data_IF_610157031098
#
_entry.id   IF_610157031098
#
_cell.length_a   1.000
_cell.length_b   1.000
_cell.length_c   1.000
_cell.angle_alpha   90.00
_cell.angle_beta   90.00
_cell.angle_gamma   90.00
#
_symmetry.space_group_name_H-M   'P 1'
#
loop_
_entity.id
_entity.type
_entity.pdbx_description
1 polymer ?
#
# COMPACT_ATOMS: atom_id res chain seq x y z
N UNK A 1 -34.96 12.48 -6.96
CA UNK A 1 -33.96 11.33 -6.07
C UNK A 1 -32.54 11.71 -6.60
N UNK A 2 -31.62 12.41 -5.69
CA UNK A 2 -30.02 12.42 -6.09
C UNK A 2 -29.44 11.63 -5.92
N UNK A 3 -29.25 11.02 -6.91
CA UNK A 3 -28.20 10.11 -6.87
C UNK A 3 -26.81 10.46 -6.08
N UNK A 4 -26.60 9.92 -4.95
CA UNK A 4 -25.70 9.94 -3.81
C UNK A 4 -24.31 9.36 -4.48
N UNK A 5 -23.15 9.97 -4.84
CA UNK A 5 -21.91 9.20 -5.03
C UNK A 5 -21.54 8.81 -3.42
N UNK A 6 -21.28 7.77 -3.37
CA UNK A 6 -20.65 7.16 -1.96
C UNK A 6 -19.62 7.70 -1.62
N UNK A 7 -18.98 8.14 -0.62
CA UNK A 7 -17.92 8.90 -0.44
C UNK A 7 -16.76 7.81 -0.28
N UNK A 8 -15.36 8.05 -0.62
CA UNK A 8 -14.58 6.88 -0.19
C UNK A 8 -13.78 7.39 0.97
N UNK A 9 -12.93 6.38 1.64
CA UNK A 9 -11.70 5.86 2.18
C UNK A 9 -10.57 5.90 1.94
N UNK A 10 -9.33 5.80 0.88
CA UNK A 10 -8.64 4.92 0.34
C UNK A 10 -7.10 5.20 1.40
N UNK A 11 -6.66 4.04 1.61
CA UNK A 11 -5.91 3.66 2.38
C UNK A 11 -4.51 3.47 0.57
N UNK A 12 -3.34 4.34 0.24
CA UNK A 12 -2.47 4.68 -0.75
C UNK A 12 -1.37 3.38 -0.14
N UNK A 13 -1.25 2.01 0.50
CA UNK A 13 -0.29 2.27 1.12
C UNK A 13 1.01 1.56 -0.20
N UNK A 14 2.19 1.24 0.32
CA UNK A 14 3.17 0.99 -0.28
C UNK A 14 3.11 -0.85 -0.88
N UNK A 15 2.46 -1.40 -0.10
CA UNK A 15 2.41 -2.89 -0.28
C UNK A 15 1.31 -3.17 -0.96
N UNK A 16 0.02 -2.65 -0.10
CA UNK A 16 -1.77 -2.92 -0.50
C UNK A 16 -2.39 -1.73 -0.25
N UNK A 17 -3.79 -1.93 -1.17
CA UNK A 17 -4.23 -0.55 -1.28
C UNK A 17 -5.82 -0.40 -0.93
N UNK A 18 -6.01 -0.20 0.30
CA UNK A 18 -7.56 -0.52 0.59
C UNK A 18 -8.23 0.82 0.50
N UNK A 19 -9.74 0.41 0.29
CA UNK A 19 -10.87 1.54 -0.54
C UNK A 19 -11.73 0.83 0.77
N UNK A 20 -12.13 2.29 1.38
CA UNK A 20 -14.12 2.05 2.02
C UNK A 20 -15.05 2.99 1.88
N UNK A 21 -16.06 2.20 1.83
CA UNK A 21 -17.61 3.35 1.56
C UNK A 21 -17.56 3.86 2.94
N UNK A 22 -18.05 4.97 2.70
CA UNK A 22 -18.91 5.56 4.03
C UNK A 22 -19.77 4.32 4.28
N UNK A 23 -19.93 4.56 6.08
CA UNK A 23 -20.85 3.37 6.72
C UNK A 23 -20.84 1.97 6.32
N UNK A 24 -20.30 1.45 5.09
CA UNK A 24 -20.23 0.50 4.77
C UNK A 24 -18.76 -0.87 5.02
N UNK A 25 -17.90 0.28 5.40
CA UNK A 25 -16.49 -0.54 5.91
C UNK A 25 -16.13 -0.65 4.44
N UNK A 26 -14.92 -1.67 4.57
CA UNK A 26 -13.62 -1.90 3.24
C UNK A 26 -14.29 -2.81 2.28
N UNK A 27 -14.35 -2.44 0.97
CA UNK A 27 -14.95 -2.86 0.27
C UNK A 27 -14.06 -3.45 -1.05
N UNK A 28 -12.52 -2.79 -0.89
CA UNK A 28 -11.60 -3.26 -1.69
C UNK A 28 -10.16 -3.75 -0.56
N UNK A 29 -9.67 -4.39 -0.58
CA UNK A 29 -8.40 -5.48 -0.40
C UNK A 29 -7.38 -5.50 -1.01
N UNK A 30 -6.79 -5.06 -1.48
CA UNK A 30 -5.85 -5.43 -2.52
C UNK A 30 -4.42 -5.58 -2.93
N UNK A 31 -3.05 -5.90 -3.13
CA UNK A 31 -2.04 -5.26 -3.61
C UNK A 31 -2.15 -4.23 -4.71
N UNK A 32 -1.06 -3.20 -4.21
CA UNK A 32 -0.95 -1.94 -4.67
C UNK A 32 0.32 -2.19 -6.03
N UNK A 33 -0.07 -3.62 -6.72
CA UNK A 33 0.65 -3.98 -8.00
C UNK A 33 -0.31 -3.27 -9.51
N UNK A 34 0.73 -3.18 -10.38
CA UNK A 34 -0.20 -2.64 -11.62
C UNK A 34 0.66 -3.76 -12.77
N UNK A 35 -0.09 -4.44 -13.48
CA UNK A 35 0.94 -5.34 -14.84
C UNK A 35 0.80 -4.16 -15.95
N UNK A 36 1.90 -4.09 -16.56
CA UNK A 36 1.86 -2.52 -17.81
C UNK A 36 2.94 -3.55 -18.56
N UNK A 37 2.68 -3.69 -20.12
CA UNK A 37 3.48 -3.64 -21.33
C UNK A 37 5.18 -3.24 -20.78
N UNK A 38 6.16 -3.77 -21.05
CA UNK A 38 6.86 -3.41 -20.51
C UNK A 38 7.98 -1.87 -21.00
N UNK A 39 8.03 -1.42 -20.33
CA UNK A 39 8.86 0.04 -21.29
C UNK A 39 7.36 1.29 -21.32
N UNK A 40 6.00 1.13 -21.31
CA UNK A 40 5.14 1.73 -21.39
C UNK A 40 3.92 1.40 -20.06
N UNK A 41 3.47 2.81 -20.14
CA UNK A 41 2.50 2.67 -19.33
C UNK A 41 1.10 2.36 -19.76
N UNK A 42 1.42 1.44 -20.63
CA UNK A 42 -0.10 0.62 -20.90
C UNK A 42 -0.37 -0.53 -20.09
N UNK A 43 -1.25 -0.17 -19.03
CA UNK A 43 -1.94 -1.19 -18.20
C UNK A 43 -2.76 -2.47 -18.75
N UNK A 44 -2.21 -3.77 -18.66
CA UNK A 44 -3.06 -4.97 -19.22
C UNK A 44 -4.53 -5.18 -18.97
N UNK A 45 -5.04 -5.66 -20.06
CA UNK A 45 -6.32 -6.27 -19.24
C UNK A 45 -7.19 -5.26 -19.58
N UNK A 46 -7.00 -4.06 -20.58
CA UNK A 46 -7.89 -3.28 -20.88
C UNK A 46 -8.01 -1.94 -19.69
N UNK A 47 -6.83 -1.85 -18.90
CA UNK A 47 -6.69 -1.55 -17.74
C UNK A 47 -7.42 -2.38 -16.54
N UNK A 48 -7.78 -3.72 -16.38
CA UNK A 48 -7.90 -4.27 -15.29
C UNK A 48 -6.98 -5.29 -14.45
N UNK A 49 -5.53 -5.03 -14.99
CA UNK A 49 -4.17 -6.06 -14.79
C UNK A 49 -3.79 -5.33 -13.21
N UNK A 50 -4.90 -5.03 -12.39
CA UNK A 50 -4.08 -4.40 -11.22
C UNK A 50 -4.57 -5.18 -10.22
N UNK A 51 -4.11 -4.95 -9.06
CA UNK A 51 -4.51 -5.66 -7.78
C UNK A 51 -3.83 -6.97 -7.95
N UNK A 52 -5.25 -8.22 -7.40
CA UNK A 52 -4.98 -9.45 -7.30
C UNK A 52 -4.11 -9.71 -8.58
N UNK A 53 -4.89 -9.32 -9.84
CA UNK A 53 -5.18 -10.08 -11.04
C UNK A 53 -2.98 -9.30 -11.82
N UNK A 54 -2.73 -8.17 -11.18
CA UNK A 54 -1.44 -7.68 -11.48
C UNK A 54 -0.66 -8.56 -10.39
N UNK A 55 -0.74 -9.15 -9.18
CA UNK A 55 -0.14 -9.73 -8.31
C UNK A 55 0.28 -11.35 -9.10
N UNK A 56 -0.43 -11.83 -9.60
CA UNK A 56 -0.18 -13.05 -10.31
C UNK A 56 0.82 -12.79 -11.41
N UNK A 57 1.22 -12.11 -11.78
CA UNK A 57 2.35 -11.93 -12.70
C UNK A 57 3.68 -11.02 -12.35
N UNK A 58 3.34 -11.06 -11.15
CA UNK A 58 4.71 -10.25 -10.34
C UNK A 58 5.88 -11.92 -10.14
N UNK A 59 6.74 -11.32 -10.87
CA UNK A 59 7.93 -12.10 -10.73
C UNK A 59 7.73 -13.55 -11.63
N UNK A 60 6.45 -13.41 -12.53
CA UNK A 60 5.85 -14.54 -13.73
C UNK A 60 5.82 -13.74 -14.92
N UNK A 61 6.17 -12.85 -15.10
CA UNK A 61 5.59 -12.15 -16.49
C UNK A 61 6.34 -12.68 -17.65
N UNK A 62 5.25 -13.01 -18.60
CA UNK A 62 5.71 -13.38 -19.96
C UNK A 62 7.11 -12.26 -20.71
N UNK A 63 7.41 -12.70 -21.50
CA UNK A 63 8.39 -12.09 -22.37
C UNK A 63 7.76 -10.57 -23.05
N UNK A 64 7.94 -9.01 -22.58
CA UNK A 64 7.23 -8.07 -23.19
C UNK A 64 6.18 -7.45 -22.04
N UNK A 65 6.22 -8.21 -20.63
CA UNK A 65 5.47 -7.58 -19.79
C UNK A 65 6.40 -7.48 -18.22
N UNK A 66 5.85 -6.25 -17.44
CA UNK A 66 6.50 -6.29 -16.10
C UNK A 66 4.94 -5.65 -15.26
N UNK A 67 5.23 -6.18 -13.70
CA UNK A 67 4.57 -5.94 -12.68
C UNK A 67 5.46 -4.79 -12.06
N UNK A 68 4.65 -3.74 -11.75
CA UNK A 68 5.35 -2.44 -10.94
C UNK A 68 4.40 -2.45 -9.74
N UNK A 69 5.02 -1.84 -9.08
CA UNK A 69 4.79 -1.26 -7.50
C UNK A 69 4.82 0.43 -7.83
N UNK A 70 3.80 0.97 -8.31
CA UNK A 70 3.98 2.38 -8.17
C UNK A 70 4.08 3.17 -7.20
N UNK A 71 3.66 2.87 -6.30
CA UNK A 71 3.69 3.30 -4.87
C UNK A 71 5.72 2.93 -4.59
N UNK A 72 6.28 3.68 -4.00
CA UNK A 72 7.29 2.96 -3.19
C UNK A 72 7.64 4.10 -1.55
N UNK A 73 8.17 3.55 -0.45
CA UNK A 73 8.32 4.13 0.55
C UNK A 73 7.28 5.67 1.48
N UNK A 74 5.79 5.07 0.41
CA UNK A 74 4.62 5.36 0.74
C UNK A 74 4.56 7.28 0.17
N UNK A 75 5.78 7.73 -1.00
CA UNK A 75 5.57 8.38 -2.07
C UNK A 75 5.31 7.30 -3.58
N UNK A 76 4.24 8.19 -4.57
CA UNK A 76 4.24 8.07 -5.68
C UNK A 76 5.33 8.44 -6.72
N UNK A 77 5.97 7.00 -7.07
CA UNK A 77 6.99 6.57 -8.25
C UNK A 77 6.89 7.06 -9.53
N UNK A 78 5.28 6.64 -9.68
CA UNK A 78 4.99 6.45 -11.07
C UNK A 78 3.94 7.03 -11.43
N UNK A 79 3.47 8.38 -11.88
CA UNK A 79 2.07 9.16 -11.47
C UNK A 79 1.02 8.61 -12.55
N UNK A 80 1.63 8.10 -13.80
CA UNK A 80 0.44 7.17 -14.54
C UNK A 80 -0.20 6.38 -14.58
N UNK A 81 0.68 5.25 -13.95
CA UNK A 81 0.62 3.84 -13.56
C UNK A 81 -0.45 4.02 -12.07
N UNK A 82 0.48 4.93 -11.21
CA UNK A 82 -0.83 5.08 -10.03
C UNK A 82 -2.04 5.69 -10.20
N UNK A 83 -2.57 6.41 -11.08
CA UNK A 83 -3.88 7.03 -11.79
C UNK A 83 -4.44 5.71 -12.62
N UNK A 84 -3.90 4.92 -13.30
CA UNK A 84 -4.30 4.23 -13.81
C UNK A 84 -5.22 2.85 -12.27
N UNK A 85 -4.43 2.88 -11.43
CA UNK A 85 -4.42 2.08 -10.52
C UNK A 85 -5.43 2.76 -9.39
N UNK A 86 -5.51 3.92 -8.69
CA UNK A 86 -6.56 4.65 -8.40
C UNK A 86 -7.71 4.40 -9.01
N UNK A 87 -8.12 4.58 -10.54
CA UNK A 87 -9.03 4.61 -11.21
C UNK A 87 -9.66 3.59 -11.27
N UNK A 88 -9.36 2.41 -11.34
CA UNK A 88 -9.27 0.53 -11.20
C UNK A 88 -9.71 0.54 -9.82
N UNK A 89 -9.10 1.11 -8.40
CA UNK A 89 -9.45 0.54 -6.90
C UNK A 89 -11.32 2.09 -7.00
N UNK A 90 -11.08 3.04 -7.65
CA UNK A 90 -12.50 3.59 -7.26
C UNK A 90 -13.63 3.41 -8.18
N UNK A 91 -13.41 2.40 -9.62
CA UNK A 91 -14.37 2.19 -10.06
C UNK A 91 -14.60 0.71 -9.54
N UNK A 92 -13.67 0.03 -9.30
CA UNK A 92 -14.32 -0.94 -7.72
C UNK A 92 -15.11 -1.24 -7.42
N UNK A 93 -14.60 -0.16 -6.09
CA UNK A 93 -15.19 -0.08 -5.17
C UNK A 93 -16.91 0.36 -5.23
N UNK A 94 -17.18 1.26 -6.60
CA UNK A 94 -18.65 1.60 -6.73
C UNK A 94 -19.51 0.39 -7.82
N UNK A 95 -18.90 -0.95 -7.77
CA UNK A 95 -19.43 -2.26 -8.60
C UNK A 95 -19.50 -1.94 -9.89
N UNK A 96 -18.23 -1.19 -10.52
CA UNK A 96 -18.00 -1.01 -12.04
C UNK A 96 -18.59 0.24 -12.34
N UNK A 97 -19.97 1.13 -11.84
CA UNK A 97 -20.40 1.99 -12.25
C UNK A 97 -19.55 3.10 -13.09
N UNK A 98 -19.47 3.74 -14.74
CA UNK A 98 -18.20 4.08 -15.23
C UNK A 98 -18.65 5.87 -15.01
N UNK A 99 -20.30 6.28 -13.94
CA UNK A 99 -20.28 7.59 -14.35
C UNK A 99 -20.15 8.29 -12.93
N UNK A 100 -19.62 7.22 -11.16
CA UNK A 100 -19.73 8.29 -10.08
C UNK A 100 -18.19 9.09 -10.34
N UNK A 101 -18.68 10.30 -9.42
CA UNK A 101 -17.30 10.83 -8.75
C UNK A 101 -17.41 11.11 -7.80
N UNK A 102 -16.93 10.49 -6.51
CA UNK A 102 -16.61 10.23 -5.10
C UNK A 102 -15.91 11.75 -4.66
N UNK A 103 -16.19 11.74 -3.50
CA UNK A 103 -15.13 12.42 -2.87
C UNK A 103 -14.06 11.67 -2.14
N UNK A 104 -13.40 11.77 -1.79
CA UNK A 104 -11.82 10.66 -1.63
C UNK A 104 -11.38 11.76 -0.68
N UNK A 105 -11.15 10.58 0.63
CA UNK A 105 -10.41 10.57 1.87
C UNK A 105 -8.90 9.93 1.44
N UNK A 106 -7.43 10.65 1.44
CA UNK A 106 -6.82 9.79 0.59
C UNK A 106 -5.50 9.73 2.45
N UNK A 107 -5.36 8.45 2.75
CA UNK A 107 -4.08 8.64 3.80
C UNK A 107 -2.88 8.89 3.13
N UNK A 108 -2.06 9.96 3.65
CA UNK A 108 -0.64 10.03 3.28
C UNK A 108 0.40 10.22 4.54
N UNK A 109 1.84 9.72 4.13
CA UNK A 109 2.77 9.50 5.32
C UNK A 109 2.63 10.94 5.82
N UNK A 110 3.41 10.72 7.51
CA UNK A 110 4.18 11.98 8.01
C UNK A 110 4.91 12.48 7.15
N UNK A 111 5.36 13.95 7.45
CA UNK A 111 6.35 14.73 6.49
C UNK A 111 6.35 14.20 4.78
N UNK A 112 5.48 13.57 4.59
CA UNK A 112 4.92 14.09 2.78
C UNK A 112 5.07 15.96 2.52
N UNK A 113 6.02 15.78 1.41
CA UNK A 113 6.05 17.14 0.76
C UNK A 113 5.09 17.51 -0.06
N UNK A 114 5.12 18.97 0.08
CA UNK A 114 3.90 19.84 -0.97
C UNK A 114 3.94 19.05 -1.98
N UNK A 115 4.98 18.60 -2.68
CA UNK A 115 4.90 18.34 -4.16
C UNK A 115 3.97 16.79 -4.60
N UNK A 116 4.51 15.88 -3.22
CA UNK A 116 3.91 14.54 -3.36
C UNK A 116 2.75 14.56 -2.99
N UNK A 117 2.05 15.64 -2.01
CA UNK A 117 0.53 15.91 -1.53
C UNK A 117 0.02 16.35 -2.87
N UNK A 118 0.16 17.32 -3.35
CA UNK A 118 0.11 17.35 -4.69
C UNK A 118 0.13 16.62 -6.00
N UNK A 119 0.72 15.82 -6.24
CA UNK A 119 1.13 14.58 -6.87
C UNK A 119 0.07 13.34 -6.47
N UNK A 120 -0.88 12.99 -5.13
CA UNK A 120 -1.86 12.26 -5.01
C UNK A 120 -2.83 12.78 -5.17
N UNK A 121 -2.94 14.27 -4.78
CA UNK A 121 -4.73 14.63 -4.64
C UNK A 121 -4.52 14.77 -6.54
N UNK A 122 -3.83 14.91 -7.67
CA UNK A 122 -3.68 15.16 -8.95
C UNK A 122 -4.18 13.94 -10.00
N UNK A 123 -3.23 12.76 -8.99
CA UNK A 123 -4.09 11.08 -9.29
C UNK A 123 -5.63 10.91 -9.37
N UNK A 124 -5.74 11.00 -7.80
CA UNK A 124 -6.84 10.53 -7.54
C UNK A 124 -7.98 11.35 -8.56
N UNK A 125 -7.91 12.89 -8.56
CA UNK A 125 -8.94 13.71 -9.70
C UNK A 125 -8.70 13.35 -10.52
N UNK A 126 -7.64 12.84 -11.33
CA UNK A 126 -7.27 12.00 -12.82
C UNK A 126 -7.94 10.85 -12.46
N UNK A 127 -8.20 10.01 -11.81
CA UNK A 127 -8.68 8.84 -11.33
C UNK A 127 -10.04 9.36 -11.19
N UNK A 128 -10.30 9.96 -11.67
CA UNK A 128 -12.14 9.87 -11.35
C UNK A 128 -12.76 10.76 -10.25
N UNK A 129 -12.15 11.04 -8.97
CA UNK A 129 -12.33 12.09 -7.98
C UNK A 129 -12.82 13.18 -8.24
N UNK A 130 -14.17 13.72 -7.50
CA UNK A 130 -14.36 14.57 -7.58
C UNK A 130 -13.92 16.04 -6.49
N UNK A 131 -13.38 15.66 -5.33
CA UNK A 131 -13.02 16.31 -4.10
C UNK A 131 -11.96 15.07 -3.85
N UNK A 132 -10.67 16.02 -3.44
CA UNK A 132 -9.69 14.63 -2.52
C UNK A 132 -9.47 15.30 -0.87
N UNK A 133 -9.81 14.90 -0.08
CA UNK A 133 -9.47 15.21 1.23
C UNK A 133 -7.70 14.51 1.71
N UNK A 134 -6.51 14.65 2.03
CA UNK A 134 -6.01 13.94 2.60
C UNK A 134 -5.86 13.62 4.20
N UNK A 135 -5.38 12.57 4.89
CA UNK A 135 -4.93 12.90 6.26
C UNK A 135 -3.81 12.35 6.63
N UNK A 136 -3.23 12.60 7.42
CA UNK A 136 -2.04 11.76 8.20
C UNK A 136 -2.36 10.75 8.46
N UNK A 137 -1.41 9.35 7.61
CA UNK A 137 -1.47 8.67 7.94
C UNK A 137 -1.44 7.94 9.41
N UNK A 138 -0.39 8.67 10.48
CA UNK A 138 -0.57 8.12 11.82
C UNK A 138 -1.73 8.44 12.42
N UNK A 139 -2.61 9.16 12.16
CA UNK A 139 -3.58 10.24 12.46
C UNK A 139 -4.92 8.92 12.22
N UNK A 140 -4.83 8.82 10.66
CA UNK A 140 -5.97 7.29 10.38
C UNK A 140 -5.88 6.28 11.33
N UNK A 141 -4.20 5.63 11.13
CA UNK A 141 -3.90 4.76 12.08
C UNK A 141 -4.53 4.53 13.66
N UNK A 142 -4.28 5.80 14.27
CA UNK A 142 -4.57 6.04 15.48
C UNK A 142 -6.29 6.16 15.89
N UNK A 143 -7.05 5.99 14.69
CA UNK A 143 -8.41 6.81 14.73
C UNK A 143 -8.77 4.76 14.38
N UNK A 144 -8.40 4.31 13.55
CA UNK A 144 -8.69 3.33 12.83
C UNK A 144 -8.76 1.73 14.44
N UNK A 145 -7.29 2.38 15.14
CA UNK A 145 -6.35 1.33 16.54
C UNK A 145 -7.60 1.71 17.31
N UNK A 146 -8.62 2.49 17.19
CA UNK A 146 -9.69 2.79 18.39
C UNK A 146 -8.81 3.72 19.51
N UNK A 147 -7.63 4.57 18.80
CA UNK A 147 -6.96 5.49 20.25
C UNK A 147 -7.68 6.44 20.25
N UNK A 148 -7.75 7.20 21.54
CA UNK A 148 -8.50 8.46 22.42
C UNK A 148 -7.90 9.61 21.81
N UNK A 149 -7.45 9.77 20.13
CA UNK A 149 -6.62 10.44 19.85
C UNK A 149 -7.14 12.07 19.78
N UNK A 150 -8.62 12.43 20.10
CA UNK A 150 -9.05 13.25 20.47
C UNK A 150 -9.23 14.29 21.80
N UNK A 151 -8.61 13.27 22.78
CA UNK A 151 -8.21 13.98 24.15
C UNK A 151 -7.14 14.22 24.65
N UNK A 152 -7.07 15.26 25.92
CA UNK A 152 -5.77 15.52 26.17
C UNK A 152 -5.05 14.88 26.90
N UNK A 153 -4.87 13.30 26.45
CA UNK A 153 -3.90 12.80 26.54
C UNK A 153 -3.39 12.23 25.30
N UNK A 154 -1.68 12.17 25.50
CA UNK A 154 -0.92 11.36 24.65
C UNK A 154 -1.39 10.08 24.17
N UNK A 155 -1.20 9.59 22.99
CA UNK A 155 -1.38 8.62 22.31
C UNK A 155 0.18 8.28 21.65
N UNK A 156 0.57 7.19 21.80
CA UNK A 156 1.71 7.09 20.54
C UNK A 156 0.91 5.87 19.68
N UNK A 157 1.64 5.58 18.39
CA UNK A 157 1.61 4.91 17.58
C UNK A 157 2.25 4.16 16.85
N UNK A 158 2.80 3.02 16.61
CA UNK A 158 3.70 2.66 15.76
C UNK A 158 3.15 1.77 14.37
N UNK A 159 2.82 2.56 13.73
CA UNK A 159 2.53 1.83 12.40
C UNK A 159 4.06 1.26 11.69
N UNK A 160 3.83 -0.16 11.18
CA UNK A 160 4.64 -0.54 10.47
C UNK A 160 3.91 -1.47 9.09
N UNK A 161 4.24 -0.69 7.78
CA UNK A 161 3.64 -0.80 7.05
C UNK A 161 4.63 -1.77 5.63
N UNK A 162 4.49 -1.85 4.38
CA UNK A 162 5.15 -2.27 3.55
C UNK A 162 6.87 -1.63 3.27
N UNK A 163 6.62 -0.79 3.31
CA UNK A 163 7.61 0.56 2.75
C UNK A 163 8.21 1.59 3.57
N UNK A 164 7.68 1.75 4.99
CA UNK A 164 7.83 2.82 5.84
C UNK A 164 7.35 2.26 7.38
N UNK A 165 7.91 3.26 8.33
CA UNK A 165 7.62 2.41 9.70
C UNK A 165 7.17 4.21 10.26
N UNK A 166 6.22 4.55 10.79
CA UNK A 166 6.19 5.44 11.35
C UNK A 166 5.43 5.50 12.99
N UNK A 167 5.83 6.21 13.73
CA UNK A 167 5.91 6.32 15.01
C UNK A 167 5.66 7.76 15.18
N UNK A 168 4.18 7.99 15.84
CA UNK A 168 3.44 9.31 16.39
C UNK A 168 3.02 9.73 18.00
N UNK A 169 3.32 10.58 18.36
CA UNK A 169 2.70 10.94 19.12
C UNK A 169 1.42 11.68 19.02
N UNK A 170 0.30 11.58 19.09
CA UNK A 170 -1.11 11.89 19.27
C UNK A 170 -1.74 12.86 20.35
N UNK A 171 -2.56 14.08 20.37
CA UNK A 171 -3.12 14.39 20.94
C UNK A 171 -4.14 15.46 20.85
N UNK A 172 -5.36 15.92 21.39
CA UNK A 172 -6.22 16.58 20.60
C UNK A 172 -6.30 16.65 19.24
N UNK A 173 -6.42 15.79 18.55
CA UNK A 173 -6.34 15.28 17.09
C UNK A 173 -5.14 15.74 16.35
N UNK A 174 -4.46 16.29 17.42
CA UNK A 174 -2.67 16.85 16.58
C UNK A 174 -1.92 16.08 16.72
N UNK A 175 -0.85 15.89 15.69
CA UNK A 175 0.70 14.94 15.94
C UNK A 175 1.38 15.60 16.26
N UNK A 176 1.92 15.81 17.42
CA UNK A 176 2.54 16.51 18.41
C UNK A 176 4.36 16.23 18.03
N UNK A 177 4.53 15.23 17.68
CA UNK A 177 5.96 14.82 17.28
C UNK A 177 5.03 13.30 16.67
N UNK A 178 6.42 13.57 15.21
CA UNK A 178 6.51 11.63 14.49
C UNK A 178 7.55 11.82 13.91
N UNK A 179 7.76 10.65 13.40
CA UNK A 179 9.37 10.45 13.19
C UNK A 179 8.60 8.85 11.75
N UNK A 180 9.00 9.61 10.38
CA UNK A 180 9.11 8.23 9.05
C UNK A 180 10.17 7.75 9.02
N UNK A 181 10.08 6.61 8.96
CA UNK A 181 11.24 5.72 8.98
C UNK A 181 11.46 4.95 7.64
N UNK A 182 12.26 5.01 6.15
CA UNK A 182 12.60 4.18 5.24
C UNK A 182 13.37 2.46 5.55
N UNK A 183 12.25 1.89 6.15
CA UNK A 183 12.76 0.85 7.08
C UNK A 183 11.42 -0.38 7.25
N UNK A 184 10.82 -1.08 7.06
CA UNK A 184 9.62 -2.04 6.82
C UNK A 184 9.73 -3.18 6.48
N UNK A 185 8.32 -3.81 6.15
CA UNK A 185 8.29 -5.12 5.59
C UNK A 185 8.83 -5.30 4.19
N UNK A 186 9.14 -4.61 3.02
CA UNK A 186 10.21 -4.61 2.02
C UNK A 186 11.49 -4.91 2.27
N UNK A 187 12.07 -4.21 3.72
CA UNK A 187 13.69 -4.54 4.09
C UNK A 187 13.65 -5.94 5.05
N UNK A 188 12.64 -6.21 5.36
CA UNK A 188 12.77 -7.37 6.34
C UNK A 188 12.92 -8.68 5.52
N UNK A 189 12.08 -8.44 4.43
CA UNK A 189 11.94 -9.27 3.00
C UNK A 189 12.93 -9.61 2.11
N UNK A 190 13.70 -8.06 2.14
CA UNK A 190 15.44 -8.78 1.58
C UNK A 190 16.15 -8.70 2.14
N UNK A 191 16.11 -8.45 3.75
CA UNK A 191 17.03 -9.19 4.57
C UNK A 191 17.30 -10.76 4.52
N UNK A 192 16.03 -11.00 4.14
CA UNK A 192 15.59 -12.55 4.22
C UNK A 192 16.47 -13.28 3.10
N UNK A 193 15.93 -12.49 1.98
CA UNK A 193 16.32 -13.01 0.51
C UNK A 193 17.79 -13.18 0.61
N UNK A 194 18.50 -12.23 1.17
CA UNK A 194 20.18 -11.90 1.07
C UNK A 194 20.86 -12.89 2.15
N UNK A 195 20.26 -12.94 3.40
CA UNK A 195 20.40 -14.23 4.64
C UNK A 195 20.59 -15.60 3.81
N UNK A 196 19.50 -16.17 3.24
CA UNK A 196 19.34 -17.35 2.24
C UNK A 196 20.36 -17.40 1.18
N UNK A 197 20.62 -16.53 0.15
CA UNK A 197 21.49 -16.48 -0.47
C UNK A 197 22.68 -16.50 -0.20
N UNK A 198 23.17 -15.64 1.12
CA UNK A 198 24.97 -15.92 1.74
C UNK A 198 25.38 -16.82 2.57
N UNK A 199 23.79 -17.57 3.00
CA UNK A 199 23.93 -19.14 3.77
C UNK A 199 23.75 -20.28 3.34
N UNK A 200 22.84 -20.37 2.28
CA UNK A 200 22.84 -21.61 1.21
C UNK A 200 22.81 -21.36 -0.18
N UNK A 201 23.63 -20.27 -0.46
CA UNK A 201 24.09 -20.17 -2.31
C UNK A 201 23.10 -20.19 -2.93
N UNK A 202 21.69 -19.51 -2.45
CA UNK A 202 20.44 -19.91 -3.03
C UNK A 202 19.51 -18.95 -3.47
N UNK A 203 19.30 -18.24 -4.53
CA UNK A 203 18.57 -16.98 -5.01
C UNK A 203 16.79 -17.17 -5.00
N UNK A 204 16.26 -16.44 -3.94
CA UNK A 204 14.83 -16.71 -4.04
C UNK A 204 14.34 -15.06 -4.05
N UNK A 205 13.37 -14.96 -4.68
CA UNK A 205 12.86 -13.39 -5.11
C UNK A 205 11.94 -13.37 -3.85
N UNK A 206 11.15 -11.92 -3.85
CA UNK A 206 10.63 -11.00 -2.86
C UNK A 206 9.64 -11.77 -2.25
N UNK A 207 8.79 -12.64 -3.33
CA UNK A 207 7.23 -13.16 -2.56
C UNK A 207 7.86 -14.32 -1.95
N UNK A 208 8.56 -15.19 -2.03
CA UNK A 208 8.93 -15.81 -1.69
C UNK A 208 9.46 -15.97 -0.26
N UNK A 209 10.50 -14.85 -0.33
CA UNK A 209 11.06 -14.24 1.52
C UNK A 209 9.66 -13.44 2.13
N UNK A 210 9.03 -12.70 1.44
CA UNK A 210 7.81 -12.11 2.13
C UNK A 210 7.11 -13.70 2.93
N UNK A 211 7.18 -14.74 1.95
CA UNK A 211 6.17 -15.98 2.13
C UNK A 211 6.62 -16.54 4.06
N UNK A 212 8.42 -16.51 3.45
CA UNK A 212 9.03 -17.19 4.63
C UNK A 212 9.23 -16.32 6.30
N UNK A 213 8.93 -14.83 5.82
CA UNK A 213 8.91 -13.76 7.04
C UNK A 213 7.23 -14.50 7.67
N UNK A 214 5.84 -14.15 7.08
CA UNK A 214 5.22 -14.76 7.19
C UNK A 214 5.17 -15.96 8.40
N UNK A 215 5.84 -16.94 7.39
CA UNK A 215 5.68 -18.50 7.83
C UNK A 215 6.48 -18.68 8.76
N UNK A 216 7.56 -17.78 9.24
CA UNK A 216 8.56 -18.24 10.42
C UNK A 216 9.61 -17.23 11.22
N UNK A 217 9.01 -15.79 10.54
CA UNK A 217 9.56 -14.39 11.16
C UNK A 217 9.25 -14.51 12.49
N UNK A 218 10.21 -14.05 13.62
CA UNK A 218 10.19 -13.41 14.74
C UNK A 218 11.20 -12.65 15.05
N UNK A 219 10.62 -11.26 16.00
CA UNK A 219 11.76 -10.33 16.17
C UNK A 219 11.86 -11.10 17.82
N UNK A 220 11.69 -11.87 18.48
CA UNK A 220 12.26 -12.21 19.39
C UNK A 220 12.02 -13.69 19.62
N UNK A 221 12.97 -14.54 20.65
CA UNK A 221 12.96 -15.71 20.49
C UNK A 221 12.48 -16.62 20.78
N UNK A 222 11.52 -17.62 19.78
CA UNK A 222 10.35 -18.55 19.61
C UNK A 222 10.93 -19.61 20.97
N UNK A 223 10.23 -20.17 21.63
CA UNK A 223 9.82 -21.42 22.76
C UNK A 223 10.51 -22.79 21.38
N UNK A 224 9.75 -22.78 20.40
CA UNK A 224 10.02 -23.89 19.62
C UNK A 224 10.33 -23.20 18.24
N UNK A 225 11.15 -24.11 17.44
CA UNK A 225 12.32 -23.34 15.87
C UNK A 225 11.00 -23.73 15.20
N UNK A 226 10.72 -23.02 14.22
CA UNK A 226 9.86 -23.31 12.80
C UNK A 226 10.63 -23.50 11.75
N UNK A 227 10.54 -25.02 11.60
CA UNK A 227 11.06 -24.98 10.30
C UNK A 227 10.48 -24.80 9.01
N UNK A 228 10.71 -24.19 8.02
CA UNK A 228 10.25 -24.07 6.15
C UNK A 228 11.07 -24.59 5.42
N UNK A 229 10.25 -25.01 4.79
CA UNK A 229 10.75 -25.41 3.46
C UNK A 229 10.78 -24.14 2.34
N UNK A 230 12.40 -24.20 1.73
CA UNK A 230 12.31 -23.07 0.56
C UNK A 230 12.91 -23.42 -0.32
N UNK A 231 12.32 -23.11 -1.81
CA UNK A 231 12.90 -23.23 -3.12
C UNK A 231 13.37 -22.02 -3.76
N UNK A 232 14.58 -22.24 -4.47
CA UNK A 232 14.68 -20.95 -5.21
C UNK A 232 15.73 -21.82 -6.17
N UNK A 233 16.79 -20.45 -6.79
CA UNK A 233 17.71 -20.98 -8.04
C UNK A 233 18.83 -21.25 -7.57
N UNK A 234 20.03 -21.81 -7.88
CA UNK A 234 21.51 -21.67 -7.55
C UNK A 234 21.73 -20.06 -7.72
N UNK A 235 22.73 -19.63 -6.83
CA UNK A 235 23.01 -17.76 -6.78
C UNK A 235 24.34 -18.16 -7.85
#
# INVERSE_FOLDING_TARGET
MRRFSEDLGIDLGTANTLVSIRDHGIVVDEPSVVAVRRGTNQVLLDGMAVGNTALEYLGRTPPGFEAIRPMKSGVIADFEITESMLRYFIRRAHGGRRFIKPQVVIAVPWGITKVEKRTVISSAERAGARRVFLVDEPTAAGIGANLPVHEPHGCMIVDIGGGTSEVAVISLANVVVAECLRVAGDDFSDAIASYIRNKFNLLIGQITAEKLKIAAGSATPLEEEIDVEVRGRDS
#
